data_IF_328325685232
#
_entry.id   IF_328325685232
#
_cell.length_a   1.000
_cell.length_b   1.000
_cell.length_c   1.000
_cell.angle_alpha   90.00
_cell.angle_beta   90.00
_cell.angle_gamma   90.00
#
_symmetry.space_group_name_H-M   'P 1'
#
loop_
_entity.id
_entity.type
_entity.pdbx_description
1 polymer ?
#
# COMPACT_ATOMS: atom_id res chain seq x y z
N UNK A 1 19.58 1.06 -6.37
CA UNK A 1 20.23 0.97 -7.69
C UNK A 1 18.60 2.40 -7.59
N UNK A 2 18.72 3.27 -8.80
CA UNK A 2 18.01 4.86 -8.58
C UNK A 2 16.73 4.41 -8.95
N UNK A 3 16.19 3.27 -9.36
CA UNK A 3 14.70 3.26 -9.60
C UNK A 3 14.28 2.34 -8.33
N UNK A 4 14.84 2.30 -7.46
CA UNK A 4 13.96 2.30 -5.84
C UNK A 4 13.36 2.83 -5.73
N UNK A 5 13.97 4.37 -5.84
CA UNK A 5 13.00 5.60 -5.08
C UNK A 5 12.70 6.67 -6.28
N UNK A 6 12.17 6.17 -7.22
CA UNK A 6 11.22 6.18 -8.82
C UNK A 6 10.22 5.63 -8.66
N UNK A 7 9.07 6.18 -8.11
CA UNK A 7 7.72 5.64 -8.14
C UNK A 7 7.21 4.90 -9.15
N UNK A 8 7.59 5.35 -10.28
CA UNK A 8 7.03 4.91 -11.85
C UNK A 8 7.96 3.60 -11.92
N UNK A 9 9.25 3.27 -11.08
CA UNK A 9 10.60 2.26 -11.32
C UNK A 9 10.05 1.03 -11.16
N UNK A 10 9.06 1.01 -10.35
CA UNK A 10 8.39 -0.55 -9.85
C UNK A 10 8.24 -1.61 -10.85
N UNK A 11 7.66 -1.37 -11.94
CA UNK A 11 7.88 -2.33 -12.97
C UNK A 11 9.10 -2.76 -13.51
N UNK A 12 10.03 -1.97 -13.28
CA UNK A 12 11.39 -2.73 -13.78
C UNK A 12 12.19 -3.42 -12.80
N UNK A 13 11.64 -3.61 -11.28
CA UNK A 13 11.85 -3.89 -10.09
C UNK A 13 11.48 -5.40 -9.59
N UNK A 14 10.41 -5.71 -10.49
CA UNK A 14 9.13 -7.04 -10.07
C UNK A 14 9.83 -8.18 -10.86
N UNK A 15 11.15 -7.72 -11.44
CA UNK A 15 11.92 -8.69 -12.43
C UNK A 15 13.66 -8.63 -12.49
N UNK A 16 13.92 -9.27 -12.61
CA UNK A 16 15.85 -9.49 -12.26
C UNK A 16 16.39 -9.52 -11.28
N UNK A 17 17.29 -8.79 -10.97
CA UNK A 17 18.26 -8.96 -9.75
C UNK A 17 17.73 -8.50 -8.30
N UNK A 18 16.85 -7.69 -8.47
CA UNK A 18 15.91 -6.58 -7.22
C UNK A 18 15.06 -8.01 -6.63
N UNK A 19 15.09 -8.60 -7.18
CA UNK A 19 14.05 -9.94 -6.58
C UNK A 19 14.80 -11.16 -6.46
N UNK A 20 13.92 -12.32 -5.37
CA UNK A 20 14.76 -13.59 -4.86
C UNK A 20 14.37 -14.66 -6.38
N UNK A 21 13.88 -14.34 -7.13
CA UNK A 21 13.21 -14.94 -8.87
C UNK A 21 12.43 -16.19 -8.13
N UNK A 22 11.71 -16.49 -7.44
CA UNK A 22 10.83 -17.39 -7.18
C UNK A 22 9.45 -17.43 -8.56
N UNK A 23 9.08 -18.23 -8.54
CA UNK A 23 8.06 -18.81 -9.67
C UNK A 23 6.85 -20.07 -8.85
N UNK A 24 5.88 -19.58 -8.89
CA UNK A 24 4.86 -20.37 -8.94
C UNK A 24 4.81 -22.12 -9.31
N UNK A 25 4.58 -22.98 -8.82
CA UNK A 25 4.37 -24.31 -9.59
C UNK A 25 2.93 -24.02 -10.64
N UNK A 26 3.41 -25.03 -11.36
CA UNK A 26 2.29 -25.16 -12.54
C UNK A 26 1.19 -25.44 -12.37
N UNK A 27 0.26 -24.64 -12.58
CA UNK A 27 -1.53 -25.22 -11.66
C UNK A 27 -2.08 -25.20 -13.09
N UNK A 28 -3.22 -26.14 -13.03
CA UNK A 28 -3.72 -26.70 -14.05
C UNK A 28 -5.17 -25.99 -14.58
N UNK A 29 -5.60 -25.05 -12.92
CA UNK A 29 -6.60 -23.82 -13.36
C UNK A 29 -5.85 -22.54 -13.69
N UNK A 30 -4.75 -22.75 -14.08
CA UNK A 30 -3.82 -21.52 -14.83
C UNK A 30 -3.30 -21.94 -16.32
N UNK A 31 -3.78 -23.22 -16.76
CA UNK A 31 -3.66 -23.95 -17.82
C UNK A 31 -1.81 -24.25 -18.13
N UNK A 32 -1.56 -24.28 -17.01
CA UNK A 32 -0.01 -25.02 -16.97
C UNK A 32 1.04 -23.66 -16.50
N UNK A 33 0.05 -22.61 -17.02
CA UNK A 33 1.25 -21.37 -16.92
C UNK A 33 1.97 -21.32 -15.63
N UNK A 34 3.59 -20.56 -15.57
CA UNK A 34 4.46 -20.34 -14.32
C UNK A 34 3.76 -18.79 -14.05
N UNK A 35 4.37 -18.70 -12.94
CA UNK A 35 3.47 -17.29 -12.45
C UNK A 35 4.99 -16.75 -11.58
N UNK A 36 5.71 -15.71 -12.39
CA UNK A 36 6.26 -15.15 -11.24
C UNK A 36 6.25 -14.46 -10.10
N UNK A 37 6.61 -15.27 -8.67
CA UNK A 37 6.25 -14.29 -7.50
C UNK A 37 7.62 -13.28 -6.91
N UNK A 38 7.18 -12.04 -7.47
CA UNK A 38 8.18 -11.35 -6.91
C UNK A 38 8.36 -10.89 -5.77
N UNK A 39 9.79 -11.58 -5.06
CA UNK A 39 9.82 -10.99 -3.89
C UNK A 39 11.05 -10.41 -3.52
N UNK A 40 10.87 -9.16 -3.04
CA UNK A 40 12.32 -8.52 -3.01
C UNK A 40 13.05 -8.98 -2.10
N UNK A 41 14.66 -8.38 -2.99
CA UNK A 41 15.26 -9.28 -2.01
C UNK A 41 16.89 -7.56 -2.08
N UNK A 42 15.76 -6.87 -1.05
CA UNK A 42 16.61 -5.19 -0.84
C UNK A 42 16.19 -4.98 0.44
N UNK A 43 17.38 -4.27 1.08
CA UNK A 43 16.57 -2.77 2.57
C UNK A 43 15.32 -2.88 2.19
N UNK A 44 14.45 -2.95 3.11
CA UNK A 44 13.19 -2.59 3.01
C UNK A 44 12.05 -3.60 2.48
N UNK A 45 12.55 -4.33 2.09
CA UNK A 45 11.92 -5.74 1.38
C UNK A 45 10.77 -5.23 -0.11
N UNK A 46 9.98 -5.56 0.14
CA UNK A 46 8.62 -5.27 -1.06
C UNK A 46 8.36 -3.79 -0.55
N UNK A 47 8.57 -3.13 0.27
CA UNK A 47 8.19 -1.49 0.33
C UNK A 47 9.00 -0.89 -0.53
N UNK A 48 10.10 -1.33 -0.55
CA UNK A 48 11.15 -1.12 -1.41
C UNK A 48 11.05 -1.03 -3.47
N UNK A 49 10.75 -2.38 -3.45
CA UNK A 49 9.80 -2.57 -5.10
C UNK A 49 8.65 -2.48 -5.80
N UNK A 50 7.36 -2.90 -4.33
CA UNK A 50 5.94 -2.43 -4.51
C UNK A 50 5.40 -1.07 -5.48
N UNK A 51 4.29 -1.40 -5.84
CA UNK A 51 3.34 0.04 -6.41
C UNK A 51 3.03 0.77 -5.57
N UNK A 52 3.38 1.09 -4.03
CA UNK A 52 3.27 1.75 -3.22
C UNK A 52 2.05 2.42 -3.04
N UNK A 53 0.76 2.00 -3.63
CA UNK A 53 -0.79 2.00 -3.02
C UNK A 53 -0.63 1.62 -1.64
N UNK A 54 -1.48 2.56 -1.08
CA UNK A 54 -1.73 2.73 0.48
C UNK A 54 -3.07 2.32 0.92
N UNK A 55 -3.67 1.28 1.50
CA UNK A 55 -4.69 0.78 1.68
C UNK A 55 -4.50 -0.06 2.85
N UNK A 56 -4.92 -0.23 3.94
CA UNK A 56 -5.36 -0.61 4.77
C UNK A 56 -6.13 -2.47 5.20
N UNK A 57 -6.86 -2.07 3.83
CA UNK A 57 -7.94 -3.33 4.15
C UNK A 57 -9.73 -2.93 5.50
N UNK A 58 -9.94 -3.44 5.24
CA UNK A 58 -11.28 -3.43 6.30
C UNK A 58 -11.22 -3.61 7.63
N UNK A 59 -12.22 -2.85 8.35
CA UNK A 59 -12.47 -2.83 9.68
C UNK A 59 -12.46 -4.65 10.00
N UNK A 60 -13.31 -5.46 8.58
CA UNK A 60 -14.11 -6.59 9.29
C UNK A 60 -12.85 -7.78 8.86
N UNK A 61 -12.01 -7.34 7.75
CA UNK A 61 -10.73 -8.36 7.68
C UNK A 61 -9.99 -8.51 9.53
N UNK A 62 -10.17 -7.47 9.97
CA UNK A 62 -9.02 -7.33 11.77
C UNK A 62 -10.25 -7.82 12.34
N UNK A 63 -11.25 -7.31 12.55
CA UNK A 63 -12.50 -8.48 13.32
C UNK A 63 -12.46 -9.88 12.97
N UNK A 64 -12.01 -10.12 12.06
CA UNK A 64 -12.71 -11.55 11.64
C UNK A 64 -11.19 -12.44 11.78
N UNK A 65 -9.76 -11.67 12.49
CA UNK A 65 -8.88 -12.19 12.64
C UNK A 65 -9.03 -12.36 14.23
N UNK A 66 -9.28 -11.42 14.81
CA UNK A 66 -9.70 -11.46 16.20
C UNK A 66 -10.85 -12.85 16.48
N UNK A 67 -11.96 -12.68 15.78
CA UNK A 67 -12.76 -13.51 16.52
C UNK A 67 -12.75 -14.48 15.56
N UNK A 68 -12.59 -15.04 14.46
CA UNK A 68 -12.87 -16.48 14.12
C UNK A 68 -11.49 -17.05 13.56
N UNK A 69 -10.07 -16.48 14.04
CA UNK A 69 -8.89 -17.29 14.44
C UNK A 69 -7.97 -17.04 15.90
N UNK A 70 -9.06 -16.61 16.61
CA UNK A 70 -8.87 -15.97 18.15
C UNK A 70 -7.17 -15.18 18.56
N UNK A 71 -7.01 -14.29 17.31
CA UNK A 71 -6.09 -13.03 17.28
C UNK A 71 -6.23 -12.48 18.46
N UNK A 72 -6.47 -12.58 19.43
CA UNK A 72 -6.65 -11.50 20.62
C UNK A 72 -5.97 -10.55 20.18
N UNK A 73 -7.09 -8.61 20.56
CA UNK A 73 -5.99 -7.14 20.31
C UNK A 73 -5.68 -7.16 19.11
N UNK A 74 -6.13 -7.85 17.70
CA UNK A 74 -6.08 -7.46 16.60
C UNK A 74 -7.78 -7.19 15.64
N UNK A 75 -8.53 -6.65 16.57
CA UNK A 75 -9.59 -6.36 15.98
C UNK A 75 -9.09 -4.86 15.42
N UNK A 76 -10.24 -4.38 14.54
CA UNK A 76 -9.99 -3.13 13.86
C UNK A 76 -9.40 -1.77 15.23
N UNK A 77 -10.40 -1.82 15.95
CA UNK A 77 -10.18 -1.04 17.29
C UNK A 77 -8.84 -1.03 17.82
N UNK A 78 -8.10 -2.23 17.81
CA UNK A 78 -6.74 -2.51 18.53
C UNK A 78 -5.81 -1.98 17.54
N UNK A 79 -5.67 -2.20 16.23
CA UNK A 79 -4.63 -1.81 15.28
C UNK A 79 -4.70 -0.07 15.02
N UNK A 80 -6.13 0.84 14.80
CA UNK A 80 -6.18 1.43 14.22
C UNK A 80 -5.54 3.00 15.09
N UNK A 81 -4.73 2.42 16.05
CA UNK A 81 -3.81 3.47 16.78
C UNK A 81 -2.45 3.51 16.16
N UNK A 82 -1.99 2.08 15.67
CA UNK A 82 -0.62 1.64 15.53
C UNK A 82 -0.89 2.15 13.51
N UNK A 83 -1.48 2.12 12.91
CA UNK A 83 -1.94 2.55 11.40
C UNK A 83 -1.79 4.32 11.83
N UNK A 84 -2.35 4.77 12.67
CA UNK A 84 -2.77 6.15 12.86
C UNK A 84 -1.07 6.57 12.79
N UNK A 85 -0.29 6.30 14.20
CA UNK A 85 1.08 6.66 14.57
C UNK A 85 2.13 6.25 13.37
N UNK A 86 1.91 5.22 12.32
CA UNK A 86 2.52 4.60 11.37
C UNK A 86 2.69 5.90 10.12
N UNK A 87 1.69 6.68 9.64
CA UNK A 87 1.54 7.66 8.68
C UNK A 87 1.81 9.02 8.86
N UNK A 88 1.96 9.13 8.30
CA UNK A 88 2.45 10.67 7.66
C UNK A 88 1.52 11.25 6.64
N UNK A 89 0.38 11.02 6.93
CA UNK A 89 -0.64 11.88 5.76
C UNK A 89 -0.31 13.19 5.13
N UNK A 90 -0.42 14.00 4.14
CA UNK A 90 -0.48 15.18 3.41
C UNK A 90 -1.18 15.28 2.91
N UNK A 91 -2.49 14.56 2.91
CA UNK A 91 -3.95 15.26 2.45
C UNK A 91 -5.13 15.07 3.55
N UNK A 92 -5.23 13.80 4.24
CA UNK A 92 -6.19 13.74 5.57
C UNK A 92 -5.70 14.02 6.70
N UNK A 93 -6.39 14.14 7.48
CA UNK A 93 -6.11 13.96 9.33
C UNK A 93 -7.45 13.57 10.07
N UNK A 94 -7.27 13.27 11.14
CA UNK A 94 -8.22 13.11 12.33
C UNK A 94 -7.99 11.60 13.10
N UNK A 95 -9.28 11.17 13.30
CA UNK A 95 -9.55 9.72 14.19
C UNK A 95 -8.74 8.74 13.46
N UNK A 96 -9.11 8.93 12.07
CA UNK A 96 -8.46 7.94 11.05
C UNK A 96 -6.86 7.89 10.73
N UNK A 97 -6.65 8.92 10.64
CA UNK A 97 -5.02 9.39 10.10
C UNK A 97 -4.08 10.03 10.88
N UNK A 98 -3.17 9.59 10.47
CA UNK A 98 -1.64 10.61 11.37
C UNK A 98 -1.22 11.44 10.42
N UNK A 99 -0.63 12.17 10.76
CA UNK A 99 0.05 13.68 9.86
C UNK A 99 1.69 13.21 10.08
N UNK A 100 2.25 12.85 11.23
CA UNK A 100 3.56 12.89 11.98
C UNK A 100 4.11 11.57 11.92
N UNK A 101 3.56 10.44 11.31
CA UNK A 101 3.91 9.54 11.61
C UNK A 101 5.55 9.37 10.09
N UNK A 102 6.03 8.20 10.38
CA UNK A 102 7.20 7.90 9.48
C UNK A 102 7.02 7.65 8.30
N UNK A 103 6.25 7.46 7.73
CA UNK A 103 5.67 6.44 6.67
C UNK A 103 4.30 7.49 6.10
N UNK A 104 5.61 8.37 4.72
CA UNK A 104 4.66 9.50 3.75
C UNK A 104 3.88 9.30 3.10
N UNK A 105 2.79 9.17 3.14
CA UNK A 105 1.47 8.50 2.34
C UNK A 105 0.76 10.12 2.07
N UNK A 106 0.76 10.15 0.64
CA UNK A 106 -0.09 11.24 0.03
C UNK A 106 -1.25 10.97 -1.17
N UNK A 107 -1.88 11.42 -1.71
CA UNK A 107 -2.65 11.66 -3.07
C UNK A 107 -1.60 12.41 -4.15
N UNK A 108 -1.66 11.61 -5.07
CA UNK A 108 -0.66 12.30 -6.36
C UNK A 108 -2.19 12.93 -7.79
N UNK A 109 -1.65 13.61 -8.16
CA UNK A 109 -2.29 13.66 -9.27
C UNK A 109 -3.13 12.84 -10.32
N UNK A 110 -3.97 12.30 -10.34
CA UNK A 110 -4.26 11.01 -11.21
C UNK A 110 -4.25 11.31 -12.68
N UNK A 111 -4.13 10.70 -13.39
CA UNK A 111 -4.34 10.75 -14.97
C UNK A 111 -5.40 11.44 -15.11
N UNK A 112 -6.02 12.19 -16.50
CA UNK A 112 -7.33 12.48 -16.58
C UNK A 112 -7.98 11.84 -17.22
N UNK A 113 -7.78 10.39 -17.83
CA UNK A 113 -8.41 9.03 -17.93
C UNK A 113 -8.64 8.64 -16.44
N UNK A 114 -8.07 8.61 -15.45
CA UNK A 114 -8.06 7.68 -14.01
C UNK A 114 -9.67 8.60 -13.36
N UNK A 115 -9.67 10.12 -13.83
CA UNK A 115 -11.13 10.58 -13.71
C UNK A 115 -12.16 10.25 -14.63
N UNK A 116 -11.86 10.07 -15.42
CA UNK A 116 -12.82 9.95 -16.52
C UNK A 116 -13.40 8.25 -16.40
N UNK A 117 -12.32 7.53 -16.10
CA UNK A 117 -12.85 6.29 -15.10
C UNK A 117 -13.46 6.38 -14.26
N UNK A 118 -12.86 6.49 -13.02
CA UNK A 118 -13.76 7.14 -11.68
C UNK A 118 -15.23 7.99 -12.25
N UNK A 119 -15.48 8.51 -12.76
CA UNK A 119 -16.76 9.30 -13.38
C UNK A 119 -17.72 8.32 -14.14
N UNK A 120 -17.25 7.02 -14.68
CA UNK A 120 -17.95 5.95 -15.33
C UNK A 120 -18.50 5.34 -14.37
N UNK A 121 -17.39 4.99 -13.58
CA UNK A 121 -17.62 4.12 -12.24
C UNK A 121 -18.86 4.95 -11.65
N UNK A 122 -18.78 5.33 -11.59
CA UNK A 122 -20.31 6.75 -10.99
C UNK A 122 -20.97 6.57 -11.52
N UNK A 123 -21.33 6.70 -12.76
CA UNK A 123 -22.62 6.86 -13.34
C UNK A 123 -23.23 5.29 -13.83
N UNK A 124 -22.29 4.39 -13.66
CA UNK A 124 -22.41 2.63 -13.19
C UNK A 124 -23.00 2.77 -11.87
N UNK A 125 -23.30 3.42 -10.66
CA UNK A 125 -23.84 3.43 -9.61
C UNK A 125 -22.99 2.90 -8.76
N UNK A 126 -21.93 3.19 -8.77
CA UNK A 126 -20.67 2.88 -7.58
C UNK A 126 -20.36 4.08 -6.79
N UNK A 127 -20.14 4.43 -5.45
CA UNK A 127 -20.60 5.69 -5.21
C UNK A 127 -18.69 6.04 -4.93
N UNK A 128 -18.53 7.29 -4.90
CA UNK A 128 -17.51 8.26 -5.37
C UNK A 128 -16.67 7.52 -3.68
N UNK A 129 -15.63 7.12 -3.70
CA UNK A 129 -14.76 7.63 -2.18
C UNK A 129 -13.47 8.20 -2.26
N UNK A 130 -13.31 9.26 -1.56
CA UNK A 130 -12.30 10.48 -1.86
C UNK A 130 -11.21 9.18 -0.71
N UNK A 131 -11.58 8.85 0.16
CA UNK A 131 -10.40 8.22 1.08
C UNK A 131 -11.19 6.68 1.07
N UNK A 132 -10.24 5.69 1.16
CA UNK A 132 -10.32 3.96 1.42
C UNK A 132 -9.50 3.72 2.38
N UNK A 133 -9.13 4.41 3.09
CA UNK A 133 -8.99 3.86 4.80
C UNK A 133 -9.64 4.75 6.05
N UNK A 134 -10.93 5.42 5.73
CA UNK A 134 -11.90 5.46 6.99
C UNK A 134 -12.95 5.61 6.17
N UNK A 135 -14.19 5.26 6.86
CA UNK A 135 -15.56 4.81 6.52
C UNK A 135 -16.07 3.50 5.58
N UNK A 136 -16.63 4.31 5.05
CA UNK A 136 -17.36 3.05 3.99
C UNK A 136 -16.34 3.08 2.53
N UNK A 137 -15.47 1.64 2.40
CA UNK A 137 -14.60 1.67 0.98
C UNK A 137 -15.00 1.45 0.17
N UNK A 138 -16.10 0.88 0.14
CA UNK A 138 -17.19 0.28 -1.23
C UNK A 138 -17.74 1.58 -2.10
N UNK A 139 -16.34 1.44 -3.45
CA UNK A 139 -16.98 2.28 -4.38
C UNK A 139 -15.82 2.34 -5.41
N UNK A 140 -15.75 3.81 -6.03
CA UNK A 140 -14.61 4.52 -6.69
C UNK A 140 -13.79 5.58 -6.30
N UNK A 141 -13.03 5.29 -6.96
CA UNK A 141 -12.12 6.65 -6.08
C UNK A 141 -10.57 6.56 -6.57
N UNK A 142 -9.51 7.20 -5.80
CA UNK A 142 -8.32 7.71 -5.67
C UNK A 142 -7.90 6.93 -4.50
N UNK A 143 -6.79 6.13 -5.05
CA UNK A 143 -6.16 5.64 -3.64
C UNK A 143 -5.15 6.39 -3.44
N UNK A 144 -4.12 6.44 -2.37
CA UNK A 144 -3.11 7.44 -1.59
C UNK A 144 -1.71 5.92 -1.86
N UNK A 145 -0.46 7.21 -2.20
CA UNK A 145 0.42 5.99 -2.31
C UNK A 145 1.02 6.55 -1.06
N UNK A 146 2.26 5.20 -0.72
CA UNK A 146 3.84 5.38 0.17
C UNK A 146 4.74 6.54 -0.56
N UNK A 147 3.86 7.49 -0.82
CA UNK A 147 5.27 8.57 -1.91
C UNK A 147 5.24 10.17 -0.82
N UNK A 148 6.78 10.26 -0.99
CA UNK A 148 6.48 11.93 -0.15
C UNK A 148 7.58 12.57 -1.05
N UNK A 149 7.47 13.90 -1.38
CA UNK A 149 7.99 14.62 -2.39
C UNK A 149 8.30 14.18 -3.26
N UNK A 150 7.53 13.43 -4.48
CA UNK A 150 8.10 12.57 -5.39
C UNK A 150 8.66 11.58 -5.47
N UNK A 151 9.26 10.86 -4.74
CA UNK A 151 9.77 9.85 -4.56
C UNK A 151 9.05 8.52 -3.15
N UNK A 152 9.47 7.41 -3.31
CA UNK A 152 9.04 6.53 -2.77
C UNK A 152 9.07 6.49 -1.28
N UNK A 153 8.38 6.33 -0.54
CA UNK A 153 8.69 5.91 0.99
C UNK A 153 8.45 4.54 1.77
N UNK A 154 9.38 4.28 1.38
CA UNK A 154 9.99 2.35 1.44
C UNK A 154 10.14 2.64 2.92
N UNK A 155 9.99 1.49 3.51
CA UNK A 155 10.13 1.30 5.22
C UNK A 155 11.90 1.37 5.81
N UNK A 156 12.61 0.98 4.56
CA UNK A 156 14.09 1.06 4.64
C UNK A 156 14.45 3.10 4.18
N UNK A 157 13.25 4.30 4.23
CA UNK A 157 13.71 5.24 4.12
C UNK A 157 12.39 6.35 5.27
N UNK A 158 11.71 5.56 5.34
CA UNK A 158 10.69 5.62 6.54
C UNK A 158 11.51 5.98 7.94
N UNK A 159 11.64 4.29 8.13
CA UNK A 159 12.08 4.04 9.39
C UNK A 159 13.67 3.44 9.51
N UNK A 160 14.18 2.94 8.59
CA UNK A 160 15.99 2.88 9.18
C UNK A 160 16.81 3.90 9.02
N UNK A 161 16.53 4.90 8.13
CA UNK A 161 17.60 5.62 7.65
C UNK A 161 17.47 6.76 8.80
N UNK A 162 16.10 6.93 9.46
CA UNK A 162 16.90 7.83 10.28
C UNK A 162 17.25 7.41 11.51
N UNK A 163 17.19 5.85 11.62
CA UNK A 163 17.59 5.34 12.85
C UNK A 163 19.51 4.80 12.72
N UNK A 164 19.81 5.31 11.24
CA UNK A 164 21.46 4.90 11.21
C UNK A 164 22.63 5.28 12.02
N UNK A 165 22.23 6.69 13.14
CA UNK A 165 22.95 6.86 13.48
C UNK A 165 22.86 6.45 15.50
N UNK A 166 22.02 5.34 15.52
CA UNK A 166 22.00 4.57 16.80
C UNK A 166 22.89 3.79 17.44
N UNK A 167 23.96 3.63 16.66
CA UNK A 167 24.99 2.72 16.71
C UNK A 167 26.06 3.39 17.19
#
# INVERSE_FOLDING_TARGET
DRYIHMPVGFFKMTSGPLIWGYDAAPGKEIDGRVIVYPQARVLGGGSSINAQVFTRGCPQDYDGWAADFGCTGWGYADVLPYFVRSEGNDTFAGREHGIDGPLGVSSGAPHPLTRIFVKAAQQAGLPFRADFNAGDQEGAGFYQTTTRDGRRSSTAVAYLKPALGRG
#
